data_IF_942575081808
#
_entry.id   IF_942575081808
#
_cell.length_a   1.000
_cell.length_b   1.000
_cell.length_c   1.000
_cell.angle_alpha   90.00
_cell.angle_beta   90.00
_cell.angle_gamma   90.00
#
_symmetry.space_group_name_H-M   'P 1'
#
loop_
_entity.id
_entity.type
_entity.pdbx_description
1 polymer ?
#
# COMPACT_ATOMS: atom_id res chain seq x y z
N UNK A 1 -9.38 -7.81 4.54
CA UNK A 1 -8.88 -8.70 3.62
C UNK A 1 -10.22 -8.21 2.50
N UNK A 2 -10.51 -9.05 1.34
CA UNK A 2 -11.50 -8.54 0.28
C UNK A 2 -11.89 -9.78 -0.31
N UNK A 3 -13.60 -9.79 0.56
CA UNK A 3 -14.04 -11.42 0.66
C UNK A 3 -15.25 -10.98 0.40
N UNK A 4 -16.59 -12.54 0.24
CA UNK A 4 -17.09 -12.15 0.04
C UNK A 4 -18.11 -11.45 -1.29
N UNK A 5 -19.17 -11.16 -0.85
CA UNK A 5 -19.88 -10.29 -2.14
C UNK A 5 -19.01 -8.94 -2.55
N UNK A 6 -18.09 -8.11 -1.65
CA UNK A 6 -17.12 -7.16 -2.67
C UNK A 6 -16.10 -8.08 -3.74
N UNK A 7 -15.35 -9.20 -2.92
CA UNK A 7 -14.87 -9.52 -4.52
C UNK A 7 -15.46 -10.48 -5.51
N UNK A 8 -17.06 -10.71 -5.35
CA UNK A 8 -17.49 -11.04 -6.41
C UNK A 8 -18.02 -9.96 -7.49
N UNK A 9 -18.38 -8.67 -6.73
CA UNK A 9 -18.46 -7.42 -7.74
C UNK A 9 -17.25 -7.02 -7.99
N UNK A 10 -16.26 -7.20 -7.95
CA UNK A 10 -14.75 -6.36 -8.39
C UNK A 10 -14.92 -7.43 -9.59
N UNK A 11 -14.94 -8.73 -9.18
CA UNK A 11 -14.80 -9.91 -10.50
C UNK A 11 -15.39 -9.77 -11.69
N UNK A 12 -16.55 -9.63 -11.50
CA UNK A 12 -17.59 -9.55 -12.28
C UNK A 12 -17.58 -8.26 -13.15
N UNK A 13 -17.87 -6.90 -12.42
CA UNK A 13 -17.25 -5.42 -13.07
C UNK A 13 -16.04 -5.55 -14.03
N UNK A 14 -14.99 -6.50 -13.72
CA UNK A 14 -13.79 -6.75 -14.25
C UNK A 14 -13.71 -7.17 -15.05
N UNK A 15 -14.44 -8.43 -15.15
CA UNK A 15 -14.94 -9.30 -16.15
C UNK A 15 -15.54 -8.70 -17.82
N UNK A 16 -16.54 -7.93 -17.30
CA UNK A 16 -17.61 -7.12 -17.93
C UNK A 16 -17.02 -5.81 -18.38
N UNK A 17 -15.67 -5.85 -18.49
CA UNK A 17 -15.09 -4.33 -18.62
C UNK A 17 -15.61 -3.16 -18.31
N UNK A 18 -16.21 -3.14 -17.27
CA UNK A 18 -16.60 -1.62 -16.85
C UNK A 18 -15.66 -0.77 -15.80
N UNK A 19 -14.94 -1.71 -15.43
CA UNK A 19 -13.91 -1.36 -14.61
C UNK A 19 -12.47 -2.25 -14.67
N UNK A 20 -10.83 -1.61 -14.79
CA UNK A 20 -10.31 -1.96 -14.68
C UNK A 20 -9.67 -2.13 -13.48
N UNK A 21 -9.34 -3.66 -12.31
CA UNK A 21 -9.10 -3.59 -11.02
C UNK A 21 -8.49 -4.79 -10.64
N UNK A 22 -7.78 -5.03 -10.18
CA UNK A 22 -7.05 -5.76 -9.24
C UNK A 22 -7.01 -5.46 -7.90
N UNK A 23 -7.21 -6.94 -6.85
CA UNK A 23 -7.13 -6.61 -5.91
C UNK A 23 -5.65 -7.85 -4.89
N UNK A 24 -4.95 -6.80 -4.07
CA UNK A 24 -3.68 -8.14 -3.19
C UNK A 24 -4.35 -7.62 -1.99
N UNK A 25 -3.75 -8.81 -1.01
CA UNK A 25 -3.43 -8.47 0.36
C UNK A 25 -2.18 -7.80 0.26
N UNK A 26 -2.52 -6.68 1.84
CA UNK A 26 -1.45 -5.78 1.87
C UNK A 26 -0.25 -6.81 2.75
N UNK A 27 1.14 -6.06 2.40
CA UNK A 27 1.91 -6.99 2.70
C UNK A 27 1.98 -7.01 3.93
N UNK A 28 2.77 -8.06 4.55
CA UNK A 28 2.72 -8.47 6.47
C UNK A 28 1.90 -8.79 7.27
N UNK A 29 1.97 -8.61 8.48
CA UNK A 29 1.65 -8.57 9.65
C UNK A 29 1.50 -7.35 10.84
N UNK A 30 0.60 -7.24 11.59
CA UNK A 30 0.95 -6.49 12.61
C UNK A 30 1.19 -5.17 12.29
N UNK A 31 2.09 -4.61 13.43
CA UNK A 31 2.46 -2.99 13.00
C UNK A 31 3.42 -3.41 11.83
N UNK A 32 3.77 -3.86 11.71
CA UNK A 32 4.90 -4.02 10.27
C UNK A 32 4.04 -3.39 8.43
N UNK A 33 2.88 -4.50 8.77
CA UNK A 33 1.60 -4.13 7.85
C UNK A 33 1.58 -2.34 7.67
N UNK A 34 1.33 -1.75 9.09
CA UNK A 34 0.87 -0.82 8.98
C UNK A 34 1.86 0.08 8.21
N UNK A 35 3.18 -0.27 9.06
CA UNK A 35 4.35 0.53 7.98
C UNK A 35 4.27 0.44 6.72
N UNK A 36 4.81 -1.20 6.07
CA UNK A 36 4.54 -1.07 4.91
C UNK A 36 3.38 -0.31 3.78
N UNK A 37 2.24 -0.43 4.29
CA UNK A 37 1.34 0.58 3.51
C UNK A 37 1.67 1.64 3.95
N UNK A 38 2.08 2.43 4.55
CA UNK A 38 2.43 4.26 4.84
C UNK A 38 3.51 3.86 3.78
N UNK A 39 5.02 2.92 3.59
CA UNK A 39 5.79 3.04 2.88
C UNK A 39 4.87 3.15 1.35
N UNK A 40 4.16 2.33 1.08
CA UNK A 40 3.55 2.22 -0.54
C UNK A 40 2.62 3.44 -0.58
N UNK A 41 1.90 4.24 0.29
CA UNK A 41 1.15 5.48 0.43
C UNK A 41 2.69 6.42 -0.14
N UNK A 42 3.54 6.51 0.34
CA UNK A 42 4.45 7.73 0.41
C UNK A 42 5.01 7.49 -0.63
N UNK A 43 5.08 6.56 -1.32
CA UNK A 43 6.23 5.94 -2.79
C UNK A 43 5.01 6.45 -3.93
N UNK A 44 3.76 5.98 -3.83
CA UNK A 44 2.30 6.55 -4.48
C UNK A 44 2.06 7.83 -4.28
N UNK A 45 2.24 8.54 -3.46
CA UNK A 45 1.76 10.03 -3.41
C UNK A 45 -0.26 9.69 -2.79
N UNK A 46 0.03 8.30 -2.27
CA UNK A 46 -1.80 8.12 -1.92
C UNK A 46 -2.07 8.17 -0.45
N UNK A 47 -2.79 8.13 0.19
CA UNK A 47 -3.28 7.77 1.71
C UNK A 47 -3.99 6.18 2.12
N UNK A 48 -3.11 6.06 3.55
CA UNK A 48 -3.62 5.02 3.60
C UNK A 48 -4.98 5.21 4.57
N UNK A 49 -6.24 4.44 4.08
CA UNK A 49 -7.76 4.69 4.25
C UNK A 49 -7.48 3.87 6.26
N UNK A 50 -7.17 4.42 7.42
CA UNK A 50 -7.34 3.67 8.47
C UNK A 50 -8.46 4.36 9.27
N UNK A 51 -9.32 3.05 9.78
CA UNK A 51 -10.17 3.13 10.54
C UNK A 51 -9.87 3.73 11.90
N UNK A 52 -9.04 3.48 12.58
CA UNK A 52 -8.47 3.96 13.69
C UNK A 52 -7.91 5.37 13.64
N UNK A 53 -7.71 5.85 12.32
CA UNK A 53 -7.58 7.96 12.42
C UNK A 53 -8.85 8.03 12.15
N UNK A 54 -10.24 7.18 12.18
CA UNK A 54 -11.52 7.78 11.55
C UNK A 54 -11.64 8.25 10.33
N UNK A 55 -10.99 7.79 9.31
CA UNK A 55 -11.05 7.34 7.77
C UNK A 55 -11.93 6.66 8.07
N UNK A 56 -12.55 7.00 6.67
CA UNK A 56 -14.10 5.94 5.97
C UNK A 56 -13.85 5.82 4.28
N UNK A 57 -14.01 4.62 4.07
CA UNK A 57 -13.41 4.19 2.86
C UNK A 57 -14.40 5.07 1.72
N UNK A 58 -15.63 5.03 2.59
CA UNK A 58 -17.06 5.40 2.01
C UNK A 58 -17.05 7.09 1.39
N UNK A 59 -15.70 7.39 2.22
CA UNK A 59 -16.09 9.55 2.09
C UNK A 59 -14.44 9.40 1.42
N UNK A 60 -13.68 8.17 0.96
CA UNK A 60 -12.26 8.29 0.05
C UNK A 60 -12.32 8.85 -1.54
N UNK A 61 -11.67 10.19 -1.48
CA UNK A 61 -11.43 11.01 -3.32
C UNK A 61 -10.78 9.95 -3.66
N UNK A 62 -10.29 10.32 -5.11
CA UNK A 62 -9.18 10.46 -5.88
C UNK A 62 -7.87 11.44 -5.40
N UNK A 63 -7.81 11.74 -4.38
CA UNK A 63 -6.77 12.82 -3.93
C UNK A 63 -6.14 11.42 -2.80
N UNK A 64 -6.61 10.83 -2.16
CA UNK A 64 -6.12 9.62 -1.22
C UNK A 64 -6.19 8.47 -2.00
N UNK A 65 -6.08 8.44 -3.28
CA UNK A 65 -5.41 7.18 -3.57
C UNK A 65 -4.09 7.55 -4.66
N UNK A 66 -3.13 6.58 -4.05
CA UNK A 66 -1.70 6.67 -4.69
C UNK A 66 -1.92 5.76 -6.50
N UNK A 67 -0.81 6.76 -6.84
CA UNK A 67 -0.44 6.35 -8.16
C UNK A 67 0.91 5.99 -8.70
N UNK A 68 1.04 4.78 -10.10
CA UNK A 68 1.86 4.81 -10.63
C UNK A 68 2.08 4.03 -11.85
N UNK A 69 3.22 4.33 -12.45
CA UNK A 69 3.15 4.28 -14.25
C UNK A 69 3.09 3.18 -14.53
N UNK A 70 3.41 2.04 -13.31
CA UNK A 70 2.82 0.78 -13.73
C UNK A 70 2.59 -0.42 -12.62
N UNK A 71 1.59 -1.48 -12.39
CA UNK A 71 1.75 -2.63 -11.46
C UNK A 71 1.78 -3.70 -12.05
N UNK A 72 2.58 -4.70 -11.78
CA UNK A 72 2.85 -5.75 -11.94
C UNK A 72 2.21 -7.13 -10.73
N UNK A 73 1.57 -7.59 -11.34
CA UNK A 73 1.07 -8.23 -9.68
C UNK A 73 0.91 -10.04 -10.51
N UNK A 74 1.28 -11.05 -9.97
CA UNK A 74 1.52 -12.21 -10.49
C UNK A 74 1.24 -13.37 -9.58
N UNK A 75 1.18 -14.62 -8.83
CA UNK A 75 0.56 -15.19 -7.82
C UNK A 75 0.71 -15.24 -6.66
N UNK A 76 2.12 -14.90 -7.03
CA UNK A 76 3.25 -14.54 -5.54
C UNK A 76 3.61 -13.10 -5.18
N UNK A 77 3.64 -12.63 -6.17
CA UNK A 77 4.28 -10.90 -5.87
C UNK A 77 3.26 -9.42 -6.47
N UNK A 78 3.42 -8.42 -6.05
CA UNK A 78 3.24 -7.26 -6.51
C UNK A 78 4.56 -6.50 -6.73
N UNK A 79 4.45 -5.79 -7.65
CA UNK A 79 5.39 -4.89 -8.46
C UNK A 79 4.90 -3.14 -8.69
N UNK A 80 5.21 -2.70 -7.89
CA UNK A 80 4.72 -0.82 -8.03
C UNK A 80 6.19 -0.48 -8.82
N UNK A 81 6.12 0.11 -10.10
CA UNK A 81 7.11 0.90 -10.70
C UNK A 81 6.46 2.10 -10.80
N UNK A 82 8.00 3.19 -10.55
CA UNK A 82 7.93 4.46 -11.16
C UNK A 82 6.17 4.65 -9.66
N UNK A 83 6.05 5.03 -8.54
CA UNK A 83 5.50 5.53 -8.02
C UNK A 83 5.40 7.08 -8.13
N UNK A 84 4.28 7.52 -8.30
CA UNK A 84 3.94 9.38 -8.07
C UNK A 84 4.16 10.19 -6.84
N UNK A 85 4.50 9.67 -5.92
CA UNK A 85 4.97 10.25 -4.49
C UNK A 85 6.03 11.46 -4.92
N UNK A 86 5.95 11.91 -3.87
CA UNK A 86 7.36 13.35 -3.55
C UNK A 86 8.40 12.52 -3.41
N UNK A 87 9.00 13.37 -3.85
CA UNK A 87 10.80 12.71 -3.87
C UNK A 87 11.62 13.05 -2.41
N UNK A 88 10.94 14.08 -1.80
CA UNK A 88 11.81 14.84 -0.53
C UNK A 88 11.07 13.51 1.01
N UNK A 89 9.51 13.71 0.86
CA UNK A 89 9.05 12.59 1.60
C UNK A 89 9.51 10.93 1.31
N UNK A 90 9.89 10.60 0.05
CA UNK A 90 10.35 9.48 0.05
C UNK A 90 11.73 9.01 0.55
N UNK A 91 12.45 10.11 1.00
CA UNK A 91 13.86 10.29 1.25
C UNK A 91 13.75 10.34 2.65
N UNK A 92 12.98 11.31 3.15
CA UNK A 92 12.31 11.27 4.53
C UNK A 92 12.64 9.79 5.26
N UNK A 93 11.07 9.28 4.62
CA UNK A 93 10.86 8.22 4.74
C UNK A 93 12.52 6.92 4.81
N UNK A 94 12.78 7.20 3.96
CA UNK A 94 14.38 5.96 4.07
C UNK A 94 15.15 6.76 5.05
N UNK A 95 15.28 7.94 4.93
CA UNK A 95 15.79 8.37 6.89
C UNK A 95 15.77 7.09 7.59
N UNK A 96 14.33 7.90 8.05
CA UNK A 96 13.49 7.23 9.03
C UNK A 96 13.65 5.76 9.32
N UNK A 97 13.93 5.36 8.37
CA UNK A 97 13.84 3.14 8.13
C UNK A 97 15.51 2.86 8.97
N UNK A 98 16.21 4.15 8.11
CA UNK A 98 17.99 3.57 8.05
C UNK A 98 18.19 4.09 9.79
N UNK A 99 17.47 5.21 10.26
CA UNK A 99 17.72 5.06 12.15
C UNK A 99 17.44 4.32 13.11
N UNK A 100 15.58 3.78 12.22
CA UNK A 100 15.08 2.74 13.28
C UNK A 100 16.17 1.45 12.97
N UNK A 101 17.05 0.73 12.13
CA UNK A 101 17.79 0.02 11.59
C UNK A 101 18.86 0.59 12.78
N UNK A 102 19.31 1.43 12.72
CA UNK A 102 20.23 1.60 13.70
C UNK A 102 19.80 1.93 15.37
N UNK A 103 18.77 1.82 15.61
CA UNK A 103 18.57 1.81 17.02
C UNK A 103 18.11 0.38 17.16
N UNK A 104 17.90 -0.02 16.70
CA UNK A 104 17.37 -1.46 16.58
C UNK A 104 18.29 -2.92 17.00
N UNK A 105 18.24 -3.36 18.32
CA UNK A 105 19.14 -4.39 18.88
C UNK A 105 19.05 -5.71 18.88
N UNK A 106 18.41 -6.28 17.75
CA UNK A 106 17.90 -7.54 17.07
C UNK A 106 18.53 -7.42 15.68
N UNK A 107 19.40 -8.45 14.93
CA UNK A 107 19.96 -8.82 13.64
C UNK A 107 18.07 -9.17 12.71
N UNK A 108 17.24 -9.51 13.85
CA UNK A 108 16.26 -9.84 12.71
C UNK A 108 15.58 -8.63 12.22
N UNK A 109 15.13 -7.66 13.52
CA UNK A 109 14.84 -6.11 13.16
C UNK A 109 15.58 -5.36 12.28
N UNK A 110 16.85 -5.49 12.00
CA UNK A 110 17.46 -4.67 11.21
C UNK A 110 17.72 -5.58 9.66
N UNK A 111 17.24 -6.37 9.78
CA UNK A 111 17.17 -7.15 8.35
C UNK A 111 15.64 -7.11 7.79
N UNK A 112 14.90 -6.78 8.66
CA UNK A 112 13.21 -6.65 7.99
C UNK A 112 12.50 -5.50 8.42
#
# INVERSE_FOLDING_TARGET
>A
DLEGEALATLVVNSMRGIVKVSAVKAPGFGDRRKAMLQDISILTGGSVISEELAMELEKSSLEDLGQAKRVVISKDATTIIDGNGDKNSIKDRIHQIRQEIHEATSDYDKEK
#
